data_IF_022780601214
#
_entry.id   IF_022780601214
#
_cell.length_a   1.000
_cell.length_b   1.000
_cell.length_c   1.000
_cell.angle_alpha   90.00
_cell.angle_beta   90.00
_cell.angle_gamma   90.00
#
_symmetry.space_group_name_H-M   'P 1'
#
loop_
_entity.id
_entity.type
_entity.pdbx_description
1 polymer ?
#
# COMPACT_ATOMS: atom_id res chain seq x y z
N UNK A 1 41.38 -7.32 22.06
CA UNK A 1 39.69 -6.17 20.97
C UNK A 1 39.52 -6.78 19.85
N UNK A 2 38.89 -7.97 19.71
CA UNK A 2 38.59 -8.36 18.58
C UNK A 2 37.23 -9.15 18.76
N UNK A 3 37.39 -9.94 20.25
CA UNK A 3 36.04 -11.06 19.74
C UNK A 3 34.69 -10.10 20.68
N UNK A 4 34.55 -8.80 20.67
CA UNK A 4 33.93 -7.71 21.28
C UNK A 4 32.73 -7.08 20.51
N UNK A 5 33.26 -7.29 19.09
CA UNK A 5 33.39 -6.77 17.69
C UNK A 5 32.04 -7.46 17.42
N UNK A 6 32.23 -8.64 16.82
CA UNK A 6 31.28 -9.61 16.65
C UNK A 6 30.00 -9.71 17.23
N UNK A 7 30.14 -9.71 18.56
CA UNK A 7 28.62 -10.03 19.02
C UNK A 7 27.85 -8.87 19.36
N UNK A 8 28.21 -7.87 18.95
CA UNK A 8 27.29 -6.49 18.74
C UNK A 8 26.71 -6.62 17.52
N UNK A 9 27.30 -7.18 16.58
CA UNK A 9 26.91 -7.72 15.15
C UNK A 9 25.43 -8.49 15.39
N UNK A 10 25.81 -9.44 16.00
CA UNK A 10 24.86 -10.59 16.05
C UNK A 10 23.18 -9.93 16.46
N UNK A 11 23.88 -9.38 17.63
CA UNK A 11 22.83 -8.29 18.33
C UNK A 11 21.87 -7.24 17.80
N UNK A 12 22.23 -7.32 16.61
CA UNK A 12 21.87 -5.67 15.69
C UNK A 12 20.34 -6.77 14.92
N UNK A 13 20.73 -7.79 14.45
CA UNK A 13 19.60 -8.48 13.37
C UNK A 13 18.59 -9.59 13.58
N UNK A 14 18.43 -9.15 15.32
CA UNK A 14 17.21 -10.41 15.51
C UNK A 14 15.61 -9.12 15.52
N UNK A 15 16.01 -7.84 15.55
CA UNK A 15 14.72 -7.24 15.40
C UNK A 15 14.84 -6.93 14.00
N UNK A 16 14.75 -7.21 12.84
CA UNK A 16 14.33 -7.00 11.43
C UNK A 16 12.43 -7.08 11.82
N UNK A 17 11.74 -5.65 12.35
CA UNK A 17 10.00 -6.03 12.39
C UNK A 17 9.84 -6.16 11.24
N UNK A 18 8.93 -7.41 10.89
CA UNK A 18 7.96 -7.67 9.79
C UNK A 18 7.85 -6.73 8.55
N UNK A 19 8.88 -6.02 7.74
CA UNK A 19 9.17 -5.41 6.88
C UNK A 19 9.20 -5.97 5.79
N UNK A 20 7.68 -7.15 5.40
CA UNK A 20 7.32 -8.19 3.74
C UNK A 20 5.99 -7.32 4.29
N UNK A 21 5.47 -6.61 5.03
CA UNK A 21 3.97 -5.96 5.04
C UNK A 21 3.69 -4.70 3.73
N UNK A 22 3.48 -5.01 2.73
CA UNK A 22 2.34 -4.67 1.83
C UNK A 22 4.29 -3.08 1.58
N UNK A 23 4.64 -3.34 -0.31
CA UNK A 23 5.40 -3.03 -0.98
C UNK A 23 4.60 -1.66 -1.87
N UNK A 24 4.52 -1.01 -0.96
CA UNK A 24 4.18 0.21 -1.73
C UNK A 24 5.20 1.49 -1.82
N UNK A 25 5.72 1.54 -3.03
CA UNK A 25 6.76 2.33 -3.57
C UNK A 25 6.42 3.86 -3.68
N UNK A 26 6.45 4.96 -2.76
CA UNK A 26 5.63 6.02 -2.40
C UNK A 26 6.68 7.10 -3.48
N UNK A 27 7.71 6.92 -3.14
CA UNK A 27 9.00 7.74 -4.22
C UNK A 27 8.97 7.12 -5.70
N UNK A 28 8.84 6.28 -6.38
CA UNK A 28 8.39 5.79 -7.86
C UNK A 28 6.99 6.41 -8.13
N UNK A 29 5.85 6.42 -7.07
CA UNK A 29 4.55 7.29 -7.49
C UNK A 29 5.01 8.20 -7.65
N UNK A 30 5.51 9.08 -6.51
CA UNK A 30 5.62 10.47 -6.59
C UNK A 30 6.63 11.05 -7.75
N UNK A 31 7.62 10.43 -8.16
CA UNK A 31 8.40 10.67 -9.37
C UNK A 31 7.70 11.01 -10.84
N UNK A 32 6.80 10.04 -10.81
CA UNK A 32 6.28 9.97 -11.89
C UNK A 32 4.69 10.85 -12.11
N UNK A 33 4.83 10.95 -10.57
CA UNK A 33 3.48 12.67 -10.62
C UNK A 33 4.31 13.80 -11.21
N UNK A 34 5.80 14.33 -10.16
CA UNK A 34 6.60 15.15 -10.86
C UNK A 34 6.76 15.36 -12.46
N UNK A 35 7.39 14.19 -12.66
CA UNK A 35 7.22 13.92 -14.11
C UNK A 35 6.29 14.55 -15.01
N UNK A 36 4.79 14.26 -14.56
CA UNK A 36 3.92 14.62 -14.98
C UNK A 36 3.73 15.99 -15.04
N UNK A 37 4.16 16.45 -14.18
CA UNK A 37 3.99 17.98 -13.92
C UNK A 37 4.97 18.82 -14.41
N UNK A 38 5.62 18.22 -15.03
CA UNK A 38 6.96 18.48 -15.88
C UNK A 38 5.99 18.69 -17.07
N UNK A 39 5.71 17.50 -17.57
CA UNK A 39 4.99 17.60 -19.21
C UNK A 39 4.09 18.22 -19.35
N UNK A 40 3.06 18.38 -18.31
CA UNK A 40 1.62 19.69 -18.24
C UNK A 40 2.31 21.51 -18.61
N UNK A 41 3.15 21.14 -17.54
CA UNK A 41 4.13 23.03 -17.78
C UNK A 41 4.54 22.85 -18.83
N UNK A 42 5.30 22.09 -19.85
CA UNK A 42 5.71 22.29 -21.70
C UNK A 42 4.46 22.48 -22.37
N UNK A 43 4.40 23.74 -22.94
CA UNK A 43 3.42 24.24 -23.82
C UNK A 43 3.29 23.20 -25.17
N UNK A 44 4.61 22.87 -25.94
CA UNK A 44 4.18 21.92 -26.80
C UNK A 44 3.79 20.69 -26.09
N UNK A 45 3.86 19.68 -25.11
CA UNK A 45 3.61 18.62 -24.36
C UNK A 45 2.48 18.87 -23.80
N UNK A 46 1.60 20.17 -23.39
CA UNK A 46 0.18 20.26 -22.67
C UNK A 46 -0.69 20.17 -23.84
N UNK A 47 -0.09 20.82 -25.31
CA UNK A 47 -1.26 20.43 -26.13
C UNK A 47 -2.07 19.47 -26.75
N UNK A 48 -1.18 17.95 -26.54
CA UNK A 48 -1.68 16.68 -26.62
C UNK A 48 -2.58 16.42 -25.77
N UNK A 49 -3.43 15.62 -26.20
CA UNK A 49 -4.33 14.93 -25.56
C UNK A 49 -3.65 13.87 -24.76
N UNK A 50 -2.92 12.84 -25.58
CA UNK A 50 -2.19 12.22 -24.77
C UNK A 50 -1.52 12.35 -23.24
N UNK A 51 -1.03 13.64 -23.19
CA UNK A 51 -0.26 14.17 -21.83
C UNK A 51 -1.12 14.05 -20.98
N UNK A 52 -2.60 14.51 -20.98
CA UNK A 52 -3.60 14.51 -20.24
C UNK A 52 -3.87 13.15 -19.78
N UNK A 53 -3.92 12.24 -20.39
CA UNK A 53 -4.27 10.83 -20.54
C UNK A 53 -3.28 10.04 -19.44
N UNK A 54 -2.28 10.25 -20.18
CA UNK A 54 -0.64 9.81 -18.91
C UNK A 54 -1.10 10.38 -17.58
N UNK A 55 -1.23 12.09 -17.51
CA UNK A 55 -1.61 12.84 -16.25
C UNK A 55 -2.39 11.50 -16.02
N UNK A 56 -3.81 11.84 -16.41
CA UNK A 56 -4.93 10.45 -15.19
C UNK A 56 -4.74 9.25 -15.00
N UNK A 57 -3.53 8.25 -15.83
CA UNK A 57 -3.19 7.05 -15.76
C UNK A 57 -2.08 6.85 -14.32
N UNK A 58 -1.70 8.34 -14.57
CA UNK A 58 -0.29 8.70 -12.88
C UNK A 58 -1.05 8.37 -11.80
N UNK A 59 -2.47 9.60 -12.03
CA UNK A 59 -3.25 9.72 -10.72
C UNK A 59 -3.75 8.51 -10.35
N UNK A 60 -4.53 7.55 -11.56
CA UNK A 60 -4.97 6.56 -11.05
C UNK A 60 -3.90 5.29 -10.05
N UNK A 61 -3.25 5.02 -11.18
CA UNK A 61 -1.91 4.35 -10.22
C UNK A 61 -1.82 4.40 -9.36
N UNK A 62 -0.94 6.33 -8.83
CA UNK A 62 -0.80 6.61 -7.28
C UNK A 62 -2.40 6.41 -6.20
N UNK A 63 -3.27 6.37 -6.65
CA UNK A 63 -4.80 6.15 -5.73
C UNK A 63 -5.02 4.68 -5.35
N UNK A 64 -4.67 3.83 -6.66
CA UNK A 64 -4.76 2.67 -6.40
C UNK A 64 -4.01 1.36 -6.27
N UNK A 65 -2.49 1.67 -5.90
CA UNK A 65 -1.23 1.38 -5.48
C UNK A 65 -1.58 0.62 -3.88
N UNK A 66 -2.15 1.13 -3.44
CA UNK A 66 -2.70 0.97 -1.54
C UNK A 66 -3.45 -0.43 -1.54
N UNK A 67 -4.38 -0.25 -2.43
CA UNK A 67 -5.40 -1.43 -2.39
C UNK A 67 -5.70 -2.18 -3.66
N UNK A 68 -4.70 -2.13 -4.56
CA UNK A 68 -4.78 -2.43 -6.28
C UNK A 68 -4.84 -4.35 -6.45
N UNK A 69 -4.39 -5.10 -4.89
CA UNK A 69 -4.30 -6.29 -4.91
C UNK A 69 -5.51 -6.92 -4.68
N UNK A 70 -6.60 -6.10 -3.98
CA UNK A 70 -7.36 -6.43 -2.89
C UNK A 70 -8.79 -6.72 -4.18
N UNK A 71 -9.07 -8.05 -3.80
CA UNK A 71 -10.87 -8.19 -4.77
C UNK A 71 -11.84 -8.67 -3.30
N UNK A 72 -12.94 -8.22 -3.38
CA UNK A 72 -14.03 -9.27 -2.85
C UNK A 72 -14.04 -10.80 -2.79
N UNK A 73 -14.46 -11.44 -1.55
CA UNK A 73 -14.14 -12.95 -1.56
C UNK A 73 -12.37 -13.59 -1.57
N UNK A 74 -11.59 -12.58 -1.78
CA UNK A 74 -10.37 -13.34 -1.75
C UNK A 74 -10.43 -13.61 -0.31
N UNK A 75 -9.55 -15.39 -0.75
CA UNK A 75 -9.64 -16.00 0.92
C UNK A 75 -8.38 -14.90 1.86
N UNK A 76 -8.56 -15.51 3.04
CA UNK A 76 -7.60 -14.72 3.77
C UNK A 76 -6.18 -15.16 3.88
N UNK A 77 -6.01 -16.52 3.51
CA UNK A 77 -4.94 -16.80 3.54
C UNK A 77 -4.00 -16.25 2.52
N UNK A 78 -4.56 -15.91 0.97
CA UNK A 78 -4.33 -15.05 -0.12
C UNK A 78 -3.86 -13.70 0.33
N UNK A 79 -4.28 -13.02 1.02
CA UNK A 79 -4.14 -11.65 1.43
C UNK A 79 -3.06 -11.77 1.96
N UNK A 80 -2.60 -13.14 3.00
CA UNK A 80 -1.74 -12.86 3.81
C UNK A 80 -0.03 -13.26 2.77
N UNK A 81 -0.38 -13.67 1.67
CA UNK A 81 0.70 -14.14 0.77
C UNK A 81 0.96 -13.18 0.57
N UNK A 82 0.26 -12.27 -0.42
CA UNK A 82 0.67 -11.13 -1.18
C UNK A 82 0.77 -10.14 -0.51
N UNK A 83 0.17 -9.58 0.59
CA UNK A 83 0.60 -8.74 1.45
C UNK A 83 1.26 -8.65 2.54
N UNK A 84 1.35 -9.67 3.33
CA UNK A 84 2.29 -10.44 4.18
C UNK A 84 1.11 -9.64 5.64
N UNK A 85 1.38 -10.35 6.85
CA UNK A 85 1.08 -10.50 7.71
C UNK A 85 0.40 -9.15 8.35
N UNK A 86 -0.65 -8.98 8.69
CA UNK A 86 -1.76 -7.66 9.72
C UNK A 86 -1.04 -7.38 10.59
N UNK A 87 -0.88 -5.36 11.05
CA UNK A 87 -0.02 -5.39 11.79
C UNK A 87 -0.68 -5.65 13.21
N UNK A 88 -2.12 -5.24 13.49
CA UNK A 88 -3.10 -5.80 14.36
C UNK A 88 -4.38 -6.32 14.14
N UNK A 89 -5.19 -7.12 14.65
CA UNK A 89 -6.37 -7.68 14.24
C UNK A 89 -7.33 -7.24 15.20
N UNK A 90 -8.49 -6.66 15.06
CA UNK A 90 -9.43 -6.56 15.73
C UNK A 90 -10.88 -6.62 15.48
N UNK A 91 -12.07 -7.13 16.33
CA UNK A 91 -13.54 -7.46 16.05
C UNK A 91 -13.83 -5.78 15.81
N UNK A 92 -14.54 -5.33 14.59
CA UNK A 92 -15.29 -4.24 14.36
C UNK A 92 -16.79 -4.59 13.38
N UNK A 93 -17.60 -3.34 13.63
CA UNK A 93 -19.29 -3.33 13.47
C UNK A 93 -19.04 -2.31 12.17
N UNK A 94 -19.33 -2.75 10.76
CA UNK A 94 -20.34 -1.91 9.81
C UNK A 94 -21.42 -2.43 9.73
N UNK A 95 -22.14 -1.23 9.68
CA UNK A 95 -23.73 -1.48 8.85
C UNK A 95 -24.27 -2.43 9.62
N UNK A 96 -24.14 -2.86 11.19
CA UNK A 96 -24.64 -3.53 11.92
C UNK A 96 -24.21 -5.41 11.78
N UNK A 97 -23.28 -5.15 11.01
CA UNK A 97 -22.59 -6.75 10.66
C UNK A 97 -21.35 -6.97 11.11
N UNK A 98 -20.44 -7.62 11.97
CA UNK A 98 -19.24 -7.72 12.76
C UNK A 98 -18.20 -8.41 11.83
N UNK A 99 -17.27 -7.79 11.92
CA UNK A 99 -15.84 -8.12 11.06
C UNK A 99 -15.29 -8.36 11.59
N UNK A 100 -14.11 -9.44 10.73
CA UNK A 100 -12.32 -9.76 11.68
C UNK A 100 -11.86 -8.26 11.08
N UNK A 101 -11.60 -7.38 11.42
CA UNK A 101 -10.89 -6.03 11.20
C UNK A 101 -9.24 -6.40 10.98
N UNK A 102 -8.48 -6.23 9.98
CA UNK A 102 -6.96 -6.41 9.45
C UNK A 102 -6.66 -5.71 9.12
N UNK A 103 -5.46 -4.88 10.16
CA UNK A 103 -4.82 -3.75 9.85
C UNK A 103 -3.35 -3.86 9.08
N UNK A 104 -3.48 -3.01 8.18
CA UNK A 104 -2.40 -3.18 7.15
C UNK A 104 -1.70 -1.83 7.06
N UNK A 105 -0.50 -1.42 6.71
CA UNK A 105 -0.13 -0.61 6.80
C UNK A 105 -0.75 0.72 5.88
N UNK A 106 -1.77 0.16 4.70
CA UNK A 106 -2.49 1.38 4.07
C UNK A 106 -3.58 1.19 4.05
N UNK A 107 -4.08 -0.23 3.88
CA UNK A 107 -5.80 -0.04 4.35
C UNK A 107 -5.70 -0.83 5.89
N UNK A 108 -7.47 -1.09 5.96
CA UNK A 108 -7.76 -2.27 6.98
C UNK A 108 -8.69 -3.00 6.20
N UNK A 109 -8.39 -4.50 6.09
CA UNK A 109 -9.99 -5.39 5.06
C UNK A 109 -10.55 -6.01 6.10
N UNK A 110 -11.79 -6.05 6.29
CA UNK A 110 -12.58 -6.55 6.68
C UNK A 110 -12.97 -8.10 6.69
N UNK A 111 -12.53 -9.15 7.27
CA UNK A 111 -12.38 -10.16 6.84
C UNK A 111 -13.71 -11.07 7.53
N UNK A 112 -14.74 -11.60 6.63
CA UNK A 112 -15.39 -12.51 7.22
C UNK A 112 -15.68 -14.02 6.12
N UNK A 113 -16.28 -15.06 6.94
CA UNK A 113 -16.15 -16.39 6.80
C UNK A 113 -15.03 -16.74 5.84
N UNK A 114 -13.47 -16.18 6.26
CA UNK A 114 -12.38 -16.56 5.78
C UNK A 114 -11.78 -15.92 4.66
N UNK A 115 -12.82 -14.92 4.22
CA UNK A 115 -12.78 -13.80 2.89
C UNK A 115 -12.83 -12.21 3.12
N UNK A 116 -11.95 -12.01 2.67
CA UNK A 116 -12.32 -10.34 2.14
C UNK A 116 -13.37 -10.08 2.05
N UNK A 117 -14.02 -9.21 2.82
CA UNK A 117 -15.76 -8.82 2.26
C UNK A 117 -15.28 -7.35 1.97
N UNK A 118 -14.84 -6.78 2.59
CA UNK A 118 -14.26 -5.34 2.42
C UNK A 118 -13.01 -4.73 2.35
N UNK A 119 -13.03 -3.26 2.56
CA UNK A 119 -11.58 -2.59 2.49
C UNK A 119 -11.86 -1.43 3.11
N UNK A 120 -11.19 -0.50 4.23
CA UNK A 120 -10.79 0.76 4.18
C UNK A 120 -9.32 1.34 3.89
N UNK A 121 -9.48 1.96 3.09
CA UNK A 121 -7.93 2.43 2.92
C UNK A 121 -7.45 4.04 3.27
N UNK A 122 -6.62 3.44 4.59
CA UNK A 122 -6.33 4.67 5.61
C UNK A 122 -5.19 5.55 5.74
N UNK A 123 -4.51 5.08 4.52
CA UNK A 123 -3.00 5.82 3.90
C UNK A 123 -3.34 6.18 2.61
N UNK A 124 -2.75 7.34 2.49
CA UNK A 124 -2.99 7.93 0.73
C UNK A 124 -1.26 8.24 0.39
N UNK A 125 -1.26 7.47 -1.09
CA UNK A 125 0.24 8.33 -1.85
C UNK A 125 0.41 10.18 -1.80
N UNK A 126 -0.72 10.36 -2.19
CA UNK A 126 -1.46 11.53 -2.57
C UNK A 126 -2.97 11.79 -2.50
N UNK A 127 -3.41 12.40 -1.36
CA UNK A 127 -4.54 12.82 -0.71
C UNK A 127 -5.14 13.47 -1.98
N UNK A 128 -6.96 13.05 -2.24
CA UNK A 128 -7.47 13.54 -3.08
C UNK A 128 -6.98 13.15 -4.63
N UNK A 129 -6.36 12.44 -4.73
CA UNK A 129 -5.50 11.97 -6.36
C UNK A 129 -6.49 11.99 -7.39
#
# INVERSE_FOLDING_TARGET
MKKTILTALAALLVAVPAVQAQKVNKEALLAKIEKSDADIANEKKAAKAATWINRGKAFYEVAAEPTKNLFVNMEATMLKLTVGEPKSTSQETLNGVQYTAWVYPWFTAYIKDNKVATWKQTKWVIKDA
#
